data_IF_074363593976
#
_entry.id   IF_074363593976
#
_cell.length_a   1.000
_cell.length_b   1.000
_cell.length_c   1.000
_cell.angle_alpha   90.00
_cell.angle_beta   90.00
_cell.angle_gamma   90.00
#
_symmetry.space_group_name_H-M   'P 1'
#
loop_
_entity.id
_entity.type
_entity.pdbx_description
1 polymer ?
#
# COMPACT_ATOMS: atom_id res chain seq x y z
N UNK A 1 17.36 -24.38 16.07
CA UNK A 1 15.58 -24.76 17.06
C UNK A 1 15.61 -26.12 16.23
N UNK A 2 14.90 -26.95 16.71
CA UNK A 2 14.19 -28.23 16.57
C UNK A 2 13.10 -27.88 15.25
N UNK A 3 13.07 -27.98 14.48
CA UNK A 3 12.61 -28.35 12.92
C UNK A 3 11.14 -28.29 14.11
N UNK A 4 9.85 -27.44 13.91
CA UNK A 4 8.58 -27.28 14.49
C UNK A 4 7.98 -28.52 14.07
N UNK A 5 7.08 -29.12 14.67
CA UNK A 5 6.49 -30.23 13.86
C UNK A 5 5.84 -29.83 12.88
N UNK A 6 5.67 -29.91 11.58
CA UNK A 6 5.18 -29.82 10.62
C UNK A 6 3.85 -30.03 10.49
N UNK A 7 2.23 -29.89 10.81
CA UNK A 7 1.55 -30.63 10.50
C UNK A 7 1.63 -31.43 9.03
N UNK A 8 1.57 -33.09 8.74
CA UNK A 8 1.16 -33.73 7.75
C UNK A 8 0.05 -33.45 7.07
N UNK A 9 -0.52 -33.02 7.71
CA UNK A 9 -2.58 -32.59 7.09
C UNK A 9 -2.89 -31.76 7.93
N UNK A 10 -4.20 -30.74 6.99
CA UNK A 10 -4.84 -29.27 7.50
C UNK A 10 -5.88 -30.09 6.35
N UNK A 11 -7.28 -29.25 6.86
CA UNK A 11 -8.14 -28.95 5.79
C UNK A 11 -7.38 -27.93 4.97
N UNK A 12 -7.31 -27.21 4.66
CA UNK A 12 -6.78 -26.07 4.08
C UNK A 12 -4.91 -25.66 4.62
N UNK A 13 -4.54 -25.09 3.38
CA UNK A 13 -3.04 -25.16 3.87
C UNK A 13 -3.21 -23.53 2.81
N UNK A 14 -2.53 -22.73 3.81
CA UNK A 14 -2.26 -20.65 2.86
C UNK A 14 -0.62 -20.56 3.06
N UNK A 15 -0.48 -20.48 1.47
CA UNK A 15 1.18 -19.89 1.61
C UNK A 15 1.18 -18.41 1.29
N UNK A 16 2.08 -18.04 2.26
CA UNK A 16 2.54 -16.57 2.27
C UNK A 16 1.46 -15.48 3.40
N UNK A 17 1.89 -15.52 4.64
CA UNK A 17 1.75 -14.49 5.62
C UNK A 17 1.60 -13.41 5.68
N UNK A 18 1.21 -12.75 4.46
CA UNK A 18 0.68 -11.05 4.20
C UNK A 18 -0.80 -11.05 4.19
N UNK A 19 -0.82 -9.46 4.44
CA UNK A 19 -2.28 -9.50 4.93
C UNK A 19 -3.39 -10.02 3.55
N UNK A 20 -3.20 -10.98 2.59
CA UNK A 20 -4.25 -11.79 1.82
C UNK A 20 -4.18 -12.73 2.76
N UNK A 21 -3.11 -13.37 2.76
CA UNK A 21 -3.06 -14.93 3.68
C UNK A 21 -3.52 -14.81 4.42
N UNK A 22 -3.50 -13.86 5.96
CA UNK A 22 -4.03 -13.39 6.89
C UNK A 22 -5.75 -13.55 7.15
N UNK A 23 -5.98 -12.44 6.03
CA UNK A 23 -7.26 -12.50 5.76
C UNK A 23 -8.07 -13.33 5.68
N UNK A 24 -7.44 -14.38 4.86
CA UNK A 24 -7.62 -15.68 4.77
C UNK A 24 -8.19 -16.86 5.55
N UNK A 25 -7.21 -16.99 6.36
CA UNK A 25 -6.46 -17.92 7.69
C UNK A 25 -7.84 -17.51 8.44
N UNK A 26 -7.80 -16.35 8.70
CA UNK A 26 -9.11 -15.70 9.84
C UNK A 26 -9.77 -16.30 9.54
N UNK A 27 -10.45 -15.90 8.52
CA UNK A 27 -12.55 -16.12 7.55
C UNK A 27 -12.27 -17.38 7.51
N UNK A 28 -11.40 -18.53 7.36
CA UNK A 28 -11.48 -20.14 7.77
C UNK A 28 -11.41 -20.60 8.67
N UNK A 29 -10.52 -20.31 9.80
CA UNK A 29 -10.48 -20.38 11.06
C UNK A 29 -11.91 -20.06 12.06
N UNK A 30 -12.39 -18.52 11.64
CA UNK A 30 -13.45 -18.32 12.32
C UNK A 30 -15.36 -19.48 11.65
N UNK A 31 -15.11 -20.16 10.54
CA UNK A 31 -15.78 -21.03 9.89
C UNK A 31 -15.41 -22.54 10.73
N UNK A 32 -14.65 -22.36 11.39
CA UNK A 32 -14.19 -24.17 12.30
C UNK A 32 -13.44 -24.99 11.05
N UNK A 33 -12.84 -23.99 10.10
CA UNK A 33 -11.67 -25.03 9.20
C UNK A 33 -10.43 -25.28 9.66
N UNK A 34 -9.32 -26.21 9.93
CA UNK A 34 -8.33 -26.48 9.91
C UNK A 34 -7.44 -26.05 8.89
N UNK A 35 -6.50 -24.95 9.40
CA UNK A 35 -5.53 -23.64 8.87
C UNK A 35 -3.83 -24.33 9.22
N UNK A 36 -3.23 -24.23 8.32
CA UNK A 36 -1.89 -24.32 8.39
C UNK A 36 -1.36 -23.21 7.08
N UNK A 37 -0.77 -22.33 8.02
CA UNK A 37 -0.53 -20.98 7.35
C UNK A 37 1.59 -21.29 7.40
N UNK A 38 1.99 -21.31 6.09
CA UNK A 38 2.94 -21.42 5.87
C UNK A 38 3.59 -20.25 5.21
N UNK A 39 4.40 -19.34 5.78
CA UNK A 39 5.43 -18.34 5.39
C UNK A 39 6.88 -18.87 5.47
N UNK A 40 7.55 -18.08 4.06
CA UNK A 40 8.91 -18.40 3.86
C UNK A 40 9.87 -17.63 4.95
N UNK A 41 9.66 -16.42 5.50
CA UNK A 41 10.45 -15.50 6.49
C UNK A 41 10.11 -15.90 7.81
N UNK A 42 10.90 -15.24 8.38
CA UNK A 42 10.94 -15.39 9.73
C UNK A 42 10.37 -14.61 10.77
N UNK A 43 9.16 -14.04 9.98
CA UNK A 43 8.26 -12.63 9.98
C UNK A 43 6.76 -13.20 9.73
N UNK A 44 5.93 -12.87 9.75
CA UNK A 44 4.65 -12.51 8.90
C UNK A 44 4.59 -11.08 8.24
N UNK A 45 4.03 -10.59 7.36
CA UNK A 45 3.70 -9.13 6.78
C UNK A 45 3.78 -8.95 5.15
N UNK A 46 4.59 -10.38 5.20
CA UNK A 46 4.77 -9.48 3.55
C UNK A 46 5.74 -8.33 3.42
N UNK A 47 4.95 -7.68 2.76
CA UNK A 47 5.23 -5.95 2.02
C UNK A 47 4.89 -5.28 3.48
N UNK A 48 3.99 -5.50 4.28
CA UNK A 48 3.49 -4.82 5.60
C UNK A 48 4.59 -5.05 6.74
N UNK A 49 5.77 -4.18 6.55
CA UNK A 49 6.75 -4.62 7.77
C UNK A 49 7.27 -3.56 8.57
N UNK A 50 8.21 -2.83 9.72
CA UNK A 50 8.60 -1.74 10.24
C UNK A 50 9.35 -2.29 10.81
N UNK A 51 10.36 -2.02 10.94
CA UNK A 51 11.88 -2.44 11.37
C UNK A 51 12.47 -0.93 12.56
N UNK A 52 13.33 -1.41 12.96
CA UNK A 52 13.47 -0.53 14.28
C UNK A 52 15.41 -0.25 14.11
N UNK A 53 15.59 0.57 13.68
CA UNK A 53 17.00 1.18 14.50
C UNK A 53 17.88 1.91 15.19
N UNK A 54 18.34 1.85 15.88
CA UNK A 54 18.79 2.87 16.55
C UNK A 54 17.95 3.72 17.13
N UNK A 55 16.88 3.56 17.28
CA UNK A 55 15.48 3.69 18.37
C UNK A 55 14.34 4.44 17.00
N UNK A 56 14.82 4.80 15.77
CA UNK A 56 13.57 5.24 14.69
C UNK A 56 13.18 3.65 14.19
N UNK A 57 11.79 4.12 14.08
CA UNK A 57 10.71 3.15 13.19
C UNK A 57 10.71 2.82 11.69
N UNK A 58 11.30 2.87 11.01
CA UNK A 58 11.26 3.14 9.51
C UNK A 58 10.42 1.37 9.13
N UNK A 59 9.26 1.68 8.14
CA UNK A 59 8.07 0.89 7.27
C UNK A 59 9.01 1.14 6.54
N UNK A 60 9.00 -0.39 5.55
CA UNK A 60 9.74 -1.27 4.31
C UNK A 60 8.83 0.00 3.54
N UNK A 61 9.03 1.18 3.00
CA UNK A 61 8.71 1.90 2.23
C UNK A 61 7.14 2.72 2.88
N UNK A 62 7.71 4.38 2.67
CA UNK A 62 6.01 4.98 2.84
C UNK A 62 4.99 4.25 2.57
N UNK A 63 4.18 3.39 3.98
CA UNK A 63 2.95 3.43 3.29
C UNK A 63 2.15 3.84 4.67
N UNK A 64 0.81 3.37 3.99
CA UNK A 64 -0.21 4.21 5.00
C UNK A 64 -1.52 3.40 5.39
N UNK A 65 -1.90 3.54 6.25
CA UNK A 65 -3.59 3.29 6.24
C UNK A 65 -4.82 4.33 5.96
N UNK A 66 -5.70 3.83 5.52
CA UNK A 66 -6.68 4.68 4.71
C UNK A 66 -8.50 4.21 5.48
N UNK A 67 -8.55 4.86 6.12
CA UNK A 67 -10.17 4.58 7.03
C UNK A 67 -11.29 4.39 6.25
N UNK A 68 -10.98 4.64 4.79
CA UNK A 68 -12.09 4.85 4.43
C UNK A 68 -12.18 3.42 3.54
N UNK A 69 -11.28 2.62 3.42
CA UNK A 69 -11.20 0.73 2.97
C UNK A 69 -12.50 -0.01 3.50
N UNK A 70 -13.18 -0.05 2.49
CA UNK A 70 -14.56 -1.24 3.13
C UNK A 70 -14.44 -2.20 3.85
N UNK A 71 -13.48 -2.54 3.64
CA UNK A 71 -12.72 -3.97 4.35
C UNK A 71 -12.25 -3.87 5.67
N UNK A 72 -12.00 -2.55 5.99
CA UNK A 72 -10.60 -2.76 7.04
C UNK A 72 -11.71 -2.89 8.39
N UNK A 73 -12.70 -2.53 8.78
CA UNK A 73 -13.56 -2.82 9.99
C UNK A 73 -13.23 -4.42 10.08
N UNK A 74 -13.82 -4.91 8.84
CA UNK A 74 -14.13 -6.43 9.05
C UNK A 74 -13.14 -7.09 9.55
N UNK A 75 -11.72 -6.65 9.83
CA UNK A 75 -10.71 -7.44 9.62
C UNK A 75 -10.05 -6.76 10.61
N UNK A 76 -9.76 -5.12 10.87
CA UNK A 76 -8.97 -4.66 11.92
C UNK A 76 -10.16 -3.88 12.96
N UNK A 77 -9.78 -4.10 14.28
CA UNK A 77 -10.34 -2.66 14.71
C UNK A 77 -9.29 -1.73 15.29
N UNK A 78 -9.70 -0.84 14.32
CA UNK A 78 -8.74 0.51 14.14
C UNK A 78 -7.96 1.39 15.38
N UNK A 79 -8.70 0.90 16.56
CA UNK A 79 -8.80 1.50 17.91
C UNK A 79 -7.35 1.09 18.05
N UNK A 80 -7.23 -0.50 17.85
CA UNK A 80 -6.05 -1.58 18.28
C UNK A 80 -4.72 -0.85 17.88
N UNK A 81 -4.69 -0.24 16.61
CA UNK A 81 -3.84 0.46 15.98
C UNK A 81 -3.37 1.69 16.36
N UNK A 82 -3.91 2.54 17.36
CA UNK A 82 -3.64 4.11 17.76
C UNK A 82 -3.03 4.70 16.50
N UNK A 83 -4.17 4.85 15.30
CA UNK A 83 -3.71 5.23 14.36
C UNK A 83 -3.41 7.38 14.43
N UNK A 84 -2.59 7.29 14.16
CA UNK A 84 -1.90 8.77 13.81
C UNK A 84 -1.96 9.58 12.30
N UNK A 85 -2.78 9.95 12.40
CA UNK A 85 -3.26 11.05 10.98
C UNK A 85 -2.67 12.26 10.48
N UNK A 86 -1.95 11.98 8.97
CA UNK A 86 -1.76 13.47 8.62
C UNK A 86 -2.30 14.26 8.18
N UNK A 87 -2.36 15.50 7.69
CA UNK A 87 -3.52 16.00 7.56
C UNK A 87 -4.26 16.31 6.36
N UNK A 88 -5.20 16.79 6.48
CA UNK A 88 -5.96 16.85 5.05
C UNK A 88 -6.12 18.27 4.19
N UNK A 89 -4.73 18.19 3.87
CA UNK A 89 -3.45 18.76 3.58
C UNK A 89 -2.38 18.33 2.89
N UNK A 90 -1.76 18.56 1.35
CA UNK A 90 -0.65 18.73 1.01
C UNK A 90 0.29 20.15 0.70
N UNK A 91 1.59 19.92 0.81
CA UNK A 91 2.48 21.00 0.74
C UNK A 91 2.74 20.84 -0.87
N UNK A 92 3.14 21.67 -1.43
CA UNK A 92 3.20 21.61 -3.08
C UNK A 92 4.48 22.59 -3.41
N UNK A 93 5.72 22.34 -3.69
CA UNK A 93 6.66 23.34 -3.87
C UNK A 93 6.93 23.65 -5.41
N UNK A 94 7.21 24.44 -5.35
CA UNK A 94 6.76 25.30 -7.04
C UNK A 94 8.12 25.74 -7.62
N UNK A 95 9.43 25.88 -6.59
CA UNK A 95 10.44 25.98 -6.95
C UNK A 95 10.73 27.52 -6.44
N UNK A 96 10.10 28.05 -6.21
CA UNK A 96 9.78 29.68 -5.05
C UNK A 96 9.49 29.70 -4.02
N UNK A 97 8.59 28.23 -3.37
CA UNK A 97 8.16 28.37 -2.53
C UNK A 97 7.44 26.78 -2.09
N UNK A 98 7.19 26.75 -1.12
CA UNK A 98 5.88 25.64 -0.31
C UNK A 98 4.53 26.24 -0.57
N UNK A 99 3.55 25.51 -1.17
CA UNK A 99 2.03 25.86 -0.84
C UNK A 99 1.26 24.99 -0.45
N UNK A 100 0.29 25.54 0.41
CA UNK A 100 -0.80 24.68 1.32
C UNK A 100 -1.67 24.64 0.26
N UNK A 101 -2.45 23.07 -0.26
CA UNK A 101 -3.35 22.99 -0.79
C UNK A 101 -4.02 21.83 0.52
N UNK A 102 -4.91 22.74 1.01
CA UNK A 102 -5.86 22.28 1.95
C UNK A 102 -7.27 21.86 1.34
N UNK A 103 -7.71 20.93 1.99
CA UNK A 103 -9.52 20.19 1.58
C UNK A 103 -10.21 21.12 2.20
N UNK A 104 -10.92 22.05 1.23
CA UNK A 104 -11.66 22.92 2.20
C UNK A 104 -12.81 22.59 3.42
N UNK A 105 -13.20 21.69 2.95
CA UNK A 105 -13.79 20.69 3.96
C UNK A 105 -13.42 20.47 5.94
N UNK A 106 -12.13 20.80 5.65
CA UNK A 106 -11.24 20.91 6.58
C UNK A 106 -10.73 21.74 7.14
N UNK A 107 -10.32 22.61 6.08
CA UNK A 107 -9.29 24.19 6.65
C UNK A 107 -10.38 25.22 5.64
N UNK A 108 -9.97 26.20 6.62
CA UNK A 108 -10.77 27.50 5.81
C UNK A 108 -10.28 28.24 4.57
N UNK A 109 -8.81 28.24 4.68
CA UNK A 109 -7.75 29.17 4.35
C UNK A 109 -7.93 29.51 2.89
N UNK A 110 -8.99 29.93 2.04
CA UNK A 110 -9.14 29.97 0.94
C UNK A 110 -8.02 30.60 0.37
N UNK A 111 -7.66 32.07 0.83
CA UNK A 111 -6.72 32.79 0.21
C UNK A 111 -5.45 32.01 -0.04
N UNK A 112 -5.06 31.26 0.65
CA UNK A 112 -3.87 30.17 0.33
C UNK A 112 -3.85 29.10 -1.22
N UNK A 113 -5.06 29.13 -1.37
CA UNK A 113 -5.40 28.51 -2.54
C UNK A 113 -4.76 29.28 -4.12
N UNK A 114 -4.56 31.14 -4.11
CA UNK A 114 -4.33 31.70 -5.28
C UNK A 114 -2.70 31.61 -5.06
N UNK A 115 -1.77 31.07 -3.84
CA UNK A 115 -0.33 31.21 -4.30
C UNK A 115 -0.03 29.90 -5.06
N UNK A 116 -1.12 28.84 -5.12
CA UNK A 116 -0.81 27.55 -5.72
C UNK A 116 -0.47 27.67 -7.06
N UNK A 117 0.39 27.10 -7.29
CA UNK A 117 1.14 27.13 -9.29
C UNK A 117 0.38 26.64 -9.94
N UNK A 118 -0.75 26.71 -10.01
CA UNK A 118 -1.82 26.22 -10.95
C UNK A 118 -3.32 27.52 -11.16
N UNK A 119 -3.80 27.39 -11.89
CA UNK A 119 -5.35 27.84 -12.67
C UNK A 119 -6.08 27.70 -11.26
N UNK A 120 -6.84 28.57 -10.67
CA UNK A 120 -7.96 28.56 -10.15
C UNK A 120 -9.27 27.72 -10.49
N UNK A 121 -9.38 27.85 -11.72
CA UNK A 121 -10.26 27.09 -12.67
C UNK A 121 -10.07 25.69 -12.74
N UNK A 122 -8.35 25.21 -12.75
CA UNK A 122 -7.94 23.96 -12.46
C UNK A 122 -8.15 23.34 -11.44
N UNK A 123 -7.99 24.27 -10.11
CA UNK A 123 -8.70 23.74 -8.96
C UNK A 123 -10.07 23.46 -8.55
N UNK A 124 -10.88 24.03 -9.36
CA UNK A 124 -12.41 24.14 -9.13
C UNK A 124 -12.58 22.49 -9.91
N UNK A 125 -11.64 22.48 -10.93
CA UNK A 125 -12.26 21.18 -11.78
C UNK A 125 -11.72 19.94 -11.13
N UNK A 126 -10.19 19.97 -10.12
CA UNK A 126 -10.12 19.35 -9.63
C UNK A 126 -10.99 18.90 -8.38
N UNK A 127 -11.74 19.75 -7.56
CA UNK A 127 -12.13 19.56 -6.53
C UNK A 127 -13.88 18.78 -7.06
N UNK A 128 -14.08 19.32 -8.28
CA UNK A 128 -15.61 18.82 -9.13
C UNK A 128 -14.94 17.28 -8.90
N UNK A 129 -14.08 16.82 -9.59
CA UNK A 129 -13.33 15.89 -9.81
C UNK A 129 -13.52 14.99 -8.49
N UNK A 130 -13.10 15.22 -7.93
CA UNK A 130 -12.84 14.33 -6.44
C UNK A 130 -14.05 14.59 -6.06
N UNK A 131 -14.99 15.34 -5.71
CA UNK A 131 -15.88 15.18 -5.26
C UNK A 131 -17.43 14.55 -6.07
N UNK A 132 -17.15 13.79 -7.47
CA UNK A 132 -17.43 12.66 -8.15
C UNK A 132 -17.17 11.80 -7.98
N UNK A 133 -15.60 11.37 -8.12
CA UNK A 133 -15.22 10.22 -7.45
C UNK A 133 -15.62 9.39 -5.91
N UNK A 134 -15.40 10.62 -5.49
CA UNK A 134 -15.59 10.28 -3.61
C UNK A 134 -16.99 10.02 -3.62
N UNK A 135 -18.00 10.34 -4.02
CA UNK A 135 -19.65 10.45 -3.77
C UNK A 135 -20.31 9.35 -4.84
N UNK A 136 -19.76 9.59 -6.15
CA UNK A 136 -20.85 9.18 -7.10
C UNK A 136 -21.16 7.34 -6.51
N UNK A 137 -21.80 6.75 -7.02
CA UNK A 137 -22.17 5.26 -7.02
C UNK A 137 -20.45 4.58 -7.92
N UNK A 138 -19.85 3.67 -6.56
CA UNK A 138 -19.00 2.73 -6.75
C UNK A 138 -19.09 2.05 -8.00
N UNK A 139 -20.55 1.40 -8.20
CA UNK A 139 -20.93 0.63 -9.44
C UNK A 139 -20.63 1.11 -10.60
N UNK A 140 -20.89 2.40 -10.75
CA UNK A 140 -21.60 3.30 -11.98
C UNK A 140 -19.66 3.59 -12.25
N UNK A 141 -18.92 3.91 -11.15
CA UNK A 141 -17.57 3.92 -11.44
C UNK A 141 -16.91 3.00 -12.19
N UNK A 142 -16.96 1.96 -11.68
CA UNK A 142 -16.84 0.59 -12.32
C UNK A 142 -17.37 0.78 -13.76
N UNK A 143 -18.16 0.69 -14.22
CA UNK A 143 -18.59 0.68 -15.41
C UNK A 143 -18.53 1.05 -16.32
N UNK A 144 -18.12 2.74 -16.42
CA UNK A 144 -17.64 3.62 -17.04
C UNK A 144 -16.68 2.80 -17.75
N UNK A 145 -16.50 3.46 -19.20
CA UNK A 145 -15.51 2.73 -19.95
C UNK A 145 -14.17 3.24 -19.49
N UNK A 146 -13.21 2.22 -19.90
CA UNK A 146 -11.96 2.00 -19.37
C UNK A 146 -11.05 2.32 -20.02
N UNK A 147 -9.93 3.41 -19.76
CA UNK A 147 -9.03 4.12 -20.50
C UNK A 147 -7.86 4.19 -19.48
N UNK A 148 -6.74 5.09 -19.73
CA UNK A 148 -5.82 5.29 -18.97
C UNK A 148 -6.00 6.61 -18.12
N UNK A 149 -5.52 6.81 -17.35
CA UNK A 149 -5.40 7.68 -16.46
C UNK A 149 -4.89 9.36 -17.05
N UNK A 150 -4.32 9.08 -18.04
CA UNK A 150 -3.89 10.40 -18.79
C UNK A 150 -4.77 10.71 -19.12
N UNK A 151 -5.86 10.16 -20.34
CA UNK A 151 -6.68 10.38 -21.25
C UNK A 151 -8.33 10.48 -20.41
N UNK A 152 -8.13 9.84 -19.29
CA UNK A 152 -9.23 9.98 -18.38
C UNK A 152 -9.20 11.60 -17.64
N UNK A 153 -8.10 12.20 -17.30
CA UNK A 153 -7.74 13.44 -16.93
C UNK A 153 -8.03 14.24 -18.16
N UNK A 154 -7.41 13.79 -19.02
CA UNK A 154 -7.51 15.13 -20.05
C UNK A 154 -8.33 15.81 -20.40
N UNK A 155 -9.37 15.69 -21.00
CA UNK A 155 -10.73 15.42 -20.88
C UNK A 155 -11.04 16.70 -20.01
N UNK A 156 -10.96 16.71 -18.52
CA UNK A 156 -11.27 17.09 -17.24
C UNK A 156 -10.79 17.88 -16.53
N UNK A 157 -9.18 18.16 -17.03
CA UNK A 157 -7.98 18.90 -15.83
C UNK A 157 -7.22 19.80 -17.20
N UNK A 158 -7.12 20.68 -16.73
CA UNK A 158 -5.79 21.10 -17.85
C UNK A 158 -4.23 20.64 -17.18
N UNK A 159 -3.54 20.24 -17.91
CA UNK A 159 -2.44 20.00 -18.14
C UNK A 159 -1.47 19.95 -17.10
N UNK A 160 -1.56 21.58 -16.22
CA UNK A 160 -0.75 22.22 -15.36
C UNK A 160 -0.94 21.48 -14.30
N UNK A 161 -2.42 21.51 -14.18
CA UNK A 161 -2.99 20.98 -13.11
C UNK A 161 -2.49 19.94 -12.12
N UNK A 162 -2.80 18.91 -13.47
CA UNK A 162 -2.46 17.08 -13.24
C UNK A 162 -0.71 16.97 -12.99
N UNK A 163 0.08 17.73 -14.00
CA UNK A 163 1.79 17.76 -14.02
C UNK A 163 1.84 18.35 -12.27
N UNK A 164 1.26 19.59 -11.97
CA UNK A 164 2.04 19.92 -10.43
C UNK A 164 0.98 19.37 -9.48
N UNK A 165 0.25 18.83 -9.48
CA UNK A 165 -0.72 18.02 -8.34
C UNK A 165 -0.90 17.06 -8.38
N UNK A 166 -1.74 16.24 -9.53
CA UNK A 166 -2.61 14.91 -9.34
C UNK A 166 -1.04 13.72 -9.71
N UNK A 167 -0.16 13.75 -10.73
CA UNK A 167 0.43 12.99 -11.06
C UNK A 167 1.68 13.08 -10.26
N UNK A 168 2.36 13.57 -9.56
CA UNK A 168 3.24 13.47 -8.02
C UNK A 168 2.59 12.83 -7.32
N UNK A 169 1.11 13.20 -6.96
CA UNK A 169 0.72 12.48 -6.04
C UNK A 169 0.22 11.19 -6.10
N UNK A 170 -0.16 10.74 -7.07
CA UNK A 170 -0.15 9.05 -8.38
C UNK A 170 0.80 8.54 -8.17
N UNK A 171 2.26 9.10 -8.46
CA UNK A 171 3.28 7.93 -8.73
C UNK A 171 3.68 7.99 -7.29
N UNK A 172 3.46 8.65 -6.09
CA UNK A 172 3.38 7.70 -4.63
C UNK A 172 2.64 6.49 -4.33
N UNK A 173 1.56 7.07 -4.96
CA UNK A 173 0.29 5.71 -5.03
C UNK A 173 0.87 4.53 -6.14
N UNK A 174 0.66 4.54 -7.26
CA UNK A 174 1.54 3.76 -8.18
C UNK A 174 2.28 3.16 -8.71
N UNK A 175 3.67 4.14 -8.20
CA UNK A 175 4.81 4.04 -8.11
C UNK A 175 5.38 4.73 -10.07
N UNK A 176 6.19 4.15 -11.05
CA UNK A 176 6.48 4.92 -12.13
C UNK A 176 5.21 4.85 -13.41
N UNK A 177 5.11 6.17 -13.99
CA UNK A 177 4.26 6.42 -15.06
C UNK A 177 2.95 6.08 -14.33
N UNK A 178 2.14 6.74 -13.32
CA UNK A 178 1.11 6.70 -12.66
C UNK A 178 -0.49 7.05 -13.87
N UNK A 179 -0.41 7.67 -14.61
CA UNK A 179 -0.77 8.03 -15.48
C UNK A 179 -1.21 6.93 -16.95
N UNK A 180 -0.43 6.07 -17.09
CA UNK A 180 -0.51 4.56 -17.27
C UNK A 180 -1.49 3.70 -16.83
N UNK A 181 -1.71 3.75 -15.51
CA UNK A 181 -2.82 3.56 -14.69
C UNK A 181 -4.01 3.24 -15.44
N UNK A 182 -4.89 2.17 -15.03
CA UNK A 182 -6.26 2.07 -15.28
C UNK A 182 -7.28 3.39 -14.61
N UNK A 183 -8.20 3.85 -15.84
CA UNK A 183 -8.92 5.09 -15.39
C UNK A 183 -9.71 4.23 -13.72
N UNK A 184 -10.39 2.98 -14.08
CA UNK A 184 -11.43 2.89 -12.76
C UNK A 184 -10.49 2.48 -11.39
N UNK A 185 -9.19 1.94 -11.58
CA UNK A 185 -8.80 1.98 -10.56
C UNK A 185 -8.04 3.13 -9.61
N UNK A 186 -7.77 4.00 -10.53
CA UNK A 186 -7.55 5.25 -10.03
C UNK A 186 -8.61 6.14 -9.40
N UNK A 187 -9.96 6.02 -10.20
CA UNK A 187 -11.16 6.12 -9.41
C UNK A 187 -11.64 5.55 -7.94
N UNK A 188 -11.32 4.48 -7.94
CA UNK A 188 -11.48 3.71 -6.39
C UNK A 188 -10.68 3.64 -5.82
N UNK A 189 -9.22 4.24 -5.74
CA UNK A 189 -7.94 4.30 -4.80
C UNK A 189 -8.38 6.52 -4.57
N UNK A 190 -8.91 7.00 -5.45
CA UNK A 190 -8.67 8.06 -5.20
C UNK A 190 -10.44 8.59 -4.32
N UNK A 191 -11.43 7.61 -4.64
CA UNK A 191 -12.54 7.44 -3.75
C UNK A 191 -12.00 7.53 -2.07
N UNK A 192 -11.27 6.46 -1.75
CA UNK A 192 -11.03 6.00 -0.90
C UNK A 192 -10.21 7.07 0.09
N UNK A 193 -9.29 7.75 -0.96
CA UNK A 193 -8.52 9.34 -0.38
C UNK A 193 -9.35 10.25 -0.17
N UNK A 194 -10.73 10.58 -1.38
CA UNK A 194 -11.41 11.76 -0.52
C UNK A 194 -12.33 11.15 0.53
N UNK A 195 -12.75 10.29 0.75
CA UNK A 195 -13.32 9.54 1.57
C UNK A 195 -12.91 9.29 3.00
N UNK A 196 -11.62 8.87 2.94
CA UNK A 196 -11.12 8.85 4.27
C UNK A 196 -10.28 9.23 4.80
N UNK A 197 -9.66 9.27 6.25
CA UNK A 197 -8.49 9.36 7.03
C UNK A 197 -7.16 9.01 6.50
N UNK A 198 -6.09 9.52 6.30
CA UNK A 198 -4.55 9.02 6.09
C UNK A 198 -3.84 8.67 7.28
N UNK A 199 -3.42 7.54 7.63
CA UNK A 199 -2.96 7.66 8.89
C UNK A 199 -1.53 6.52 8.97
N UNK A 200 -1.15 6.61 10.22
CA UNK A 200 -0.29 5.50 10.44
C UNK A 200 0.04 4.56 11.95
N UNK A 201 0.15 3.68 12.13
CA UNK A 201 -0.02 3.05 13.15
C UNK A 201 0.97 3.67 14.15
N UNK A 202 0.39 4.44 15.41
CA UNK A 202 2.03 5.11 16.38
C UNK A 202 3.01 3.61 16.28
N UNK A 203 2.60 2.25 16.76
CA UNK A 203 4.03 1.32 16.48
C UNK A 203 4.21 1.29 15.71
N UNK A 204 4.33 1.76 14.40
CA UNK A 204 4.56 1.26 12.66
C UNK A 204 3.47 0.71 11.64
N UNK A 205 3.68 0.29 10.74
CA UNK A 205 2.77 -0.29 9.46
C UNK A 205 3.01 -1.75 9.72
N UNK A 206 4.15 -2.30 10.70
CA UNK A 206 4.13 -3.45 11.02
C UNK A 206 2.88 -4.54 11.85
N UNK A 207 3.01 -3.35 12.76
CA UNK A 207 1.58 -3.62 14.03
C UNK A 207 0.06 -4.10 13.69
N UNK A 208 0.40 -3.73 12.25
CA UNK A 208 -1.19 -4.15 11.71
C UNK A 208 -0.89 -5.70 11.83
N UNK A 209 -0.40 -6.34 10.88
CA UNK A 209 -0.14 -7.52 11.08
C UNK A 209 -0.34 -8.64 12.01
N UNK A 210 0.30 -7.77 13.60
CA UNK A 210 -0.05 -8.27 14.71
C UNK A 210 -1.74 -8.48 14.86
N UNK A 211 -2.26 -7.63 14.60
CA UNK A 211 -3.99 -7.01 14.83
C UNK A 211 -4.41 -8.13 13.95
N UNK A 212 -4.34 -8.43 12.53
CA UNK A 212 -4.79 -9.44 11.88
C UNK A 212 -4.50 -11.28 12.13
N UNK A 213 -3.43 -10.79 12.97
CA UNK A 213 -2.67 -12.62 13.06
C UNK A 213 -3.48 -12.80 14.68
N UNK A 214 -3.36 -11.83 15.38
CA UNK A 214 -3.94 -12.18 16.77
C UNK A 214 -4.97 -12.95 16.89
N UNK A 215 -6.02 -13.05 16.16
CA UNK A 215 -7.04 -13.67 16.18
C UNK A 215 -6.56 -15.26 15.85
N UNK A 216 -5.88 -16.16 14.90
CA UNK A 216 -5.72 -16.91 14.60
C UNK A 216 -5.29 -17.88 15.87
N UNK A 217 -5.72 -19.38 15.65
CA UNK A 217 -5.60 -20.36 16.47
C UNK A 217 -4.09 -20.56 16.85
N UNK A 218 -3.85 -20.74 17.98
CA UNK A 218 -1.82 -21.62 18.17
C UNK A 218 -1.56 -22.66 17.50
N UNK A 219 -0.30 -22.34 16.90
CA UNK A 219 0.01 -23.43 16.31
C UNK A 219 -0.45 -23.86 14.40
N UNK A 220 -0.97 -22.35 14.48
CA UNK A 220 -1.30 -22.56 12.61
C UNK A 220 -0.59 -21.81 11.96
N UNK A 221 0.62 -21.23 12.79
CA UNK A 221 1.28 -20.55 11.80
C UNK A 221 2.58 -21.02 12.05
N UNK A 222 3.44 -21.11 10.73
CA UNK A 222 4.71 -22.05 10.37
C UNK A 222 5.78 -20.75 10.16
N UNK A 223 6.18 -20.66 10.77
CA UNK A 223 7.35 -19.29 10.33
C UNK A 223 8.73 -20.00 9.53
N UNK A 224 9.54 -19.69 8.63
CA UNK A 224 10.89 -20.25 8.09
C UNK A 224 10.77 -21.52 7.09
N UNK A 225 9.56 -21.63 6.40
CA UNK A 225 8.66 -22.49 6.04
C UNK A 225 8.25 -22.59 4.81
N UNK A 226 9.47 -22.11 3.65
CA UNK A 226 8.87 -21.78 2.12
C UNK A 226 8.58 -23.13 2.03
N UNK A 227 7.50 -22.51 1.10
CA UNK A 227 6.88 -24.01 0.22
C UNK A 227 7.47 -23.86 -1.25
N UNK A 228 7.93 -24.77 -1.98
CA UNK A 228 9.09 -25.15 -2.91
C UNK A 228 7.60 -25.43 -4.23
N UNK A 229 6.82 -26.60 -3.91
CA UNK A 229 5.68 -26.62 -4.57
C UNK A 229 4.80 -26.77 -4.36
N UNK A 230 3.46 -26.59 -5.18
CA UNK A 230 1.80 -26.67 -4.92
C UNK A 230 1.35 -27.62 -5.90
N UNK A 231 0.09 -28.58 -5.23
CA UNK A 231 -0.25 -29.69 -5.69
C UNK A 231 -1.91 -29.56 -5.05
N UNK A 232 -2.57 -30.19 -5.67
CA UNK A 232 -4.19 -30.27 -5.61
C UNK A 232 -4.21 -31.11 -4.37
N UNK A 233 -3.06 -31.37 -3.97
CA UNK A 233 -3.68 -32.33 -2.76
C UNK A 233 -2.32 -31.84 -1.20
N UNK A 234 -1.85 -30.58 -1.66
CA UNK A 234 -1.33 -29.85 -0.80
C UNK A 234 0.16 -29.28 -0.92
N UNK A 235 1.16 -29.51 -0.57
CA UNK A 235 2.23 -28.79 -0.57
C UNK A 235 3.67 -29.29 -0.27
N UNK A 236 4.60 -29.00 -0.84
CA UNK A 236 6.20 -29.41 -0.77
C UNK A 236 6.77 -28.21 0.25
N UNK A 237 7.61 -28.71 1.19
CA UNK A 237 8.34 -27.91 1.97
C UNK A 237 9.77 -28.50 2.07
N UNK A 238 10.61 -27.89 2.47
CA UNK A 238 11.85 -28.93 3.07
C UNK A 238 11.64 -30.05 4.40
N UNK A 239 10.89 -29.64 4.67
CA UNK A 239 10.59 -30.30 6.04
C UNK A 239 9.61 -31.56 5.67
N UNK A 240 9.08 -31.69 4.33
CA UNK A 240 8.34 -32.65 3.53
C UNK A 240 7.00 -32.12 3.16
N UNK A 241 5.72 -33.07 2.61
CA UNK A 241 4.52 -32.86 2.23
C UNK A 241 3.59 -32.08 3.23
N UNK A 242 3.11 -30.93 3.13
CA UNK A 242 1.85 -30.86 3.59
C UNK A 242 0.77 -31.23 2.85
N UNK A 243 -0.65 -32.12 3.37
CA UNK A 243 -1.44 -32.67 3.01
C UNK A 243 -2.63 -31.92 3.18
N UNK A 244 -3.54 -31.29 2.00
CA UNK A 244 -4.74 -30.28 1.94
C UNK A 244 -5.92 -31.12 1.20
N UNK A 245 -6.85 -30.48 1.94
CA UNK A 245 -7.90 -30.84 0.52
C UNK A 245 -7.96 -29.22 -0.38
N UNK A 246 -7.64 -27.84 0.11
CA UNK A 246 -7.25 -27.18 -0.58
C UNK A 246 -5.92 -26.28 -0.62
N UNK A 247 -5.71 -25.52 -1.37
CA UNK A 247 -4.48 -24.43 -1.39
C UNK A 247 -5.13 -23.11 -1.67
N UNK A 248 -4.37 -22.07 -0.60
CA UNK A 248 -4.61 -20.92 -1.13
C UNK A 248 -3.38 -20.52 -1.32
N UNK A 249 -2.80 -19.99 -2.39
CA UNK A 249 -1.46 -19.30 -2.52
C UNK A 249 -1.78 -17.92 -2.30
N UNK A 250 -1.15 -17.29 -1.45
CA UNK A 250 -1.28 -15.73 -1.10
C UNK A 250 -0.16 -15.04 -0.55
N UNK A 251 0.81 -15.45 -1.76
CA UNK A 251 2.54 -15.01 -2.00
C UNK A 251 2.52 -13.34 -2.50
N UNK A 252 3.64 -12.97 -2.95
CA UNK A 252 3.53 -12.12 -3.81
C UNK A 252 3.45 -12.27 -5.38
N UNK A 253 3.17 -11.85 -6.38
CA UNK A 253 2.94 -11.77 -7.90
C UNK A 253 3.50 -12.99 -8.25
N UNK A 254 5.01 -12.53 -8.01
CA UNK A 254 5.90 -13.75 -8.95
C UNK A 254 6.51 -14.43 -8.20
N UNK A 255 6.09 -14.75 -6.95
CA UNK A 255 6.13 -15.75 -6.04
C UNK A 255 5.43 -16.72 -6.65
N UNK A 256 3.96 -16.01 -6.69
CA UNK A 256 2.52 -16.92 -7.06
C UNK A 256 2.87 -17.69 -8.43
N UNK A 257 3.16 -16.80 -9.83
CA UNK A 257 3.58 -17.24 -10.78
C UNK A 257 4.51 -18.64 -10.89
N UNK A 258 5.18 -18.38 -10.08
CA UNK A 258 6.19 -19.57 -10.01
C UNK A 258 5.80 -21.34 -8.74
N UNK A 259 4.67 -20.82 -8.26
CA UNK A 259 4.25 -22.00 -7.67
C UNK A 259 2.93 -22.09 -8.41
N UNK A 260 2.07 -21.61 -9.17
CA UNK A 260 1.29 -21.87 -10.30
C UNK A 260 1.08 -21.17 -11.37
N UNK A 261 1.60 -22.43 -12.02
CA UNK A 261 2.17 -22.18 -13.75
C UNK A 261 0.36 -21.59 -14.48
N UNK A 262 1.13 -21.10 -15.22
CA UNK A 262 -0.06 -20.63 -16.02
C UNK A 262 -0.78 -19.42 -15.24
N UNK A 263 -0.18 -18.69 -13.96
CA UNK A 263 -1.00 -17.29 -13.25
C UNK A 263 -0.43 -16.53 -14.15
N UNK A 264 -1.17 -15.45 -14.88
CA UNK A 264 -0.75 -14.25 -15.28
C UNK A 264 -0.73 -13.47 -14.02
N UNK A 265 0.29 -12.61 -13.87
CA UNK A 265 0.94 -12.03 -12.81
C UNK A 265 1.13 -10.41 -13.69
N UNK A 266 0.36 -8.92 -13.47
CA UNK A 266 0.48 -8.07 -13.45
C UNK A 266 1.98 -7.80 -13.00
N UNK A 267 2.88 -6.60 -14.58
CA UNK A 267 4.32 -6.05 -13.69
C UNK A 267 4.00 -5.71 -12.08
N UNK A 268 5.50 -5.09 -11.53
CA UNK A 268 5.86 -4.54 -10.37
C UNK A 268 6.48 -3.53 -10.45
N UNK A 269 6.50 -2.74 -9.43
CA UNK A 269 7.48 -1.53 -9.39
C UNK A 269 7.60 -1.11 -8.47
N UNK A 270 9.36 -0.89 -8.23
CA UNK A 270 9.79 -0.87 -6.98
C UNK A 270 10.08 0.62 -6.53
N UNK A 271 9.29 1.18 -5.54
CA UNK A 271 9.83 2.61 -4.53
C UNK A 271 10.60 2.16 -3.51
N UNK A 272 11.47 3.47 -3.79
CA UNK A 272 12.63 3.57 -3.07
C UNK A 272 12.48 4.61 -2.08
N UNK A 273 12.44 4.35 -0.71
CA UNK A 273 12.25 5.02 -0.06
C UNK A 273 13.67 5.53 1.48
N UNK A 274 14.20 7.11 1.14
CA UNK A 274 15.08 7.18 1.67
C UNK A 274 15.09 7.82 3.18
N UNK A 275 15.54 7.47 4.02
CA UNK A 275 15.10 8.04 5.74
C UNK A 275 15.82 9.09 5.96
N UNK A 276 15.61 10.44 6.41
CA UNK A 276 16.32 11.03 7.08
C UNK A 276 16.04 11.58 8.09
N UNK A 277 17.41 12.10 9.55
CA UNK A 277 16.41 12.26 10.41
C UNK A 277 17.04 13.80 10.88
N UNK A 278 16.62 15.02 11.36
CA UNK A 278 17.16 16.16 11.88
C UNK A 278 16.80 16.49 13.33
N UNK A 279 17.28 17.54 14.39
CA UNK A 279 16.64 18.07 15.40
C UNK A 279 15.46 18.71 15.44
N UNK A 280 15.18 19.43 13.92
CA UNK A 280 14.13 20.38 13.76
C UNK A 280 13.53 20.21 12.55
N UNK A 281 12.24 20.01 12.71
CA UNK A 281 11.56 19.95 11.21
C UNK A 281 11.36 20.77 10.32
N UNK A 282 11.84 20.64 8.59
CA UNK A 282 12.17 21.10 7.40
C UNK A 282 10.07 21.71 7.62
N UNK A 283 9.10 21.37 8.08
CA UNK A 283 8.02 21.86 8.10
C UNK A 283 7.17 21.58 9.33
N UNK A 284 6.42 22.74 9.94
CA UNK A 284 5.54 22.22 10.90
C UNK A 284 3.88 21.62 10.60
N UNK A 285 4.13 20.85 9.50
CA UNK A 285 2.32 20.65 9.07
C UNK A 285 3.44 18.81 9.27
N UNK A 286 1.72 17.79 9.25
CA UNK A 286 1.99 16.75 8.97
C UNK A 286 1.50 16.44 7.73
N UNK A 287 1.85 16.88 6.58
CA UNK A 287 1.66 17.07 4.99
C UNK A 287 2.71 16.70 4.18
N UNK A 288 1.93 15.89 3.30
CA UNK A 288 2.87 15.33 2.60
C UNK A 288 3.43 16.25 1.73
N UNK A 289 4.94 16.47 1.20
CA UNK A 289 5.16 17.63 0.39
C UNK A 289 5.18 16.75 -1.39
N UNK A 290 4.73 17.23 -2.34
CA UNK A 290 4.82 17.06 -3.31
C UNK A 290 5.72 18.26 -4.44
N UNK A 291 6.79 17.15 -5.23
CA UNK A 291 7.01 18.35 -6.23
C UNK A 291 6.66 18.81 -7.37
N UNK A 292 5.75 20.02 -7.44
CA UNK A 292 4.75 20.81 -8.09
C UNK A 292 5.57 21.25 -9.85
N UNK A 293 7.14 21.17 -9.12
CA UNK A 293 8.18 21.16 -10.81
C UNK A 293 8.29 19.73 -11.57
N UNK A 294 8.02 18.76 -10.90
CA UNK A 294 8.19 17.30 -11.51
C UNK A 294 9.56 17.34 -11.88
N UNK A 295 10.67 17.97 -11.50
CA UNK A 295 12.12 17.71 -11.65
C UNK A 295 12.86 16.95 -11.01
N UNK A 296 12.45 16.71 -9.72
CA UNK A 296 13.43 16.49 -8.43
C UNK A 296 13.36 14.39 -8.52
N UNK A 297 12.44 14.12 -9.29
CA UNK A 297 11.95 12.68 -9.51
C UNK A 297 11.74 12.01 -8.15
N UNK A 298 11.44 12.86 -7.36
CA UNK A 298 10.96 12.71 -5.78
C UNK A 298 9.14 12.42 -5.98
N UNK A 299 8.64 11.13 -5.83
CA UNK A 299 7.12 11.51 -5.69
C UNK A 299 6.46 11.96 -4.87
N UNK A 300 6.89 11.91 -3.05
CA UNK A 300 6.83 12.94 -2.39
C UNK A 300 7.76 12.44 -0.96
N UNK A 301 7.74 13.55 -0.20
CA UNK A 301 8.22 13.40 1.15
C UNK A 301 7.12 13.99 2.05
N UNK A 302 7.56 13.30 3.71
CA UNK A 302 7.26 13.76 4.68
C UNK A 302 8.32 13.60 6.13
N UNK A 303 7.41 14.19 6.55
CA UNK A 303 7.68 14.19 8.83
C UNK A 303 7.29 13.26 9.46
N UNK A 304 7.53 11.90 8.89
CA UNK A 304 6.83 11.06 10.19
C UNK A 304 6.26 11.50 11.17
N UNK A 305 7.09 12.01 12.17
CA UNK A 305 7.43 12.41 13.49
C UNK A 305 6.14 13.68 14.10
N UNK A 306 5.95 14.65 13.09
CA UNK A 306 4.94 15.19 12.84
C UNK A 306 3.10 14.72 13.52
N UNK A 307 3.16 13.57 12.69
CA UNK A 307 2.04 12.78 12.43
C UNK A 307 2.12 11.69 13.51
N UNK A 308 3.65 10.90 13.97
CA UNK A 308 3.06 9.63 14.78
C UNK A 308 4.71 10.17 15.49
N UNK A 309 4.59 10.79 16.74
CA UNK A 309 5.84 11.26 17.26
C UNK A 309 6.96 10.17 17.73
N UNK A 310 6.32 9.09 17.79
CA UNK A 310 7.03 7.58 18.29
C UNK A 310 7.87 6.76 17.14
N UNK A 311 7.50 7.44 15.74
CA UNK A 311 8.85 6.88 14.71
C UNK A 311 10.53 7.36 14.94
N UNK A 312 10.45 7.92 16.16
CA UNK A 312 11.93 8.49 15.83
C UNK A 312 12.12 9.05 17.92
N UNK A 313 13.48 8.62 18.11
CA UNK A 313 13.76 9.02 19.73
C UNK A 313 13.28 10.60 20.09
N UNK A 314 13.13 10.66 21.16
CA UNK A 314 12.57 11.82 21.76
C UNK A 314 13.83 13.18 21.08
N UNK A 315 13.27 14.61 20.55
CA UNK A 315 13.93 15.64 19.85
C UNK A 315 14.51 15.20 18.87
N UNK A 316 13.92 13.92 18.27
CA UNK A 316 14.54 13.78 16.48
C UNK A 316 13.03 13.80 15.70
N UNK A 317 13.19 14.11 14.74
CA UNK A 317 12.51 13.85 13.71
C UNK A 317 12.90 13.50 12.58
N UNK A 318 11.90 12.64 11.81
CA UNK A 318 12.08 11.17 10.92
C UNK A 318 11.11 12.03 9.92
N UNK A 319 12.23 11.85 8.29
CA UNK A 319 11.55 12.23 7.22
C UNK A 319 12.04 11.26 6.45
N UNK A 320 10.45 10.76 5.67
CA UNK A 320 10.41 9.20 5.02
C UNK A 320 10.35 10.16 3.50
N UNK A 321 11.40 9.73 2.52
CA UNK A 321 11.13 10.77 0.93
C UNK A 321 11.26 9.52 -0.38
N UNK A 322 10.22 9.37 -0.72
CA UNK A 322 10.36 8.11 -1.38
C UNK A 322 10.21 8.66 -2.94
N UNK A 323 10.78 8.01 -3.78
CA UNK A 323 11.12 8.04 -5.69
C UNK A 323 10.95 6.73 -5.89
N UNK A 324 10.25 6.49 -7.64
CA UNK A 324 10.63 5.47 -8.12
C UNK A 324 11.62 5.06 -8.37
N UNK A 325 12.22 3.65 -7.94
CA UNK A 325 13.06 2.69 -8.24
C UNK A 325 14.39 3.16 -9.92
N UNK A 326 13.10 3.90 -10.80
CA UNK A 326 13.54 4.38 -12.16
C UNK A 326 13.90 5.74 -11.84
N UNK A 327 13.84 6.94 -10.85
CA UNK A 327 14.40 7.71 -11.03
C UNK A 327 15.62 7.65 -10.85
N UNK A 328 16.44 6.36 -10.38
CA UNK A 328 17.83 6.45 -9.99
C UNK A 328 18.66 7.00 -8.97
N UNK A 329 17.84 7.56 -8.39
CA UNK A 329 18.35 8.38 -7.09
C UNK A 329 19.04 7.96 -6.08
N UNK A 330 20.22 8.06 -5.90
CA UNK A 330 20.92 8.14 -4.60
C UNK A 330 20.74 9.12 -3.63
N UNK A 331 21.51 9.07 -2.06
CA UNK A 331 21.33 9.53 -0.90
C UNK A 331 21.35 11.08 -1.71
N UNK A 332 23.15 11.09 -1.87
CA UNK A 332 23.34 12.71 -2.27
C UNK A 332 21.71 13.76 -3.23
N UNK A 333 21.72 13.10 -4.09
CA UNK A 333 20.67 13.64 -4.92
C UNK A 333 19.45 13.60 -3.90
N UNK A 334 19.14 13.12 -3.81
CA UNK A 334 17.62 12.81 -2.94
C UNK A 334 18.07 14.23 -1.74
N UNK A 335 19.28 14.19 -0.98
CA UNK A 335 19.39 15.48 0.00
C UNK A 335 19.18 16.77 -0.97
N UNK A 336 19.92 16.97 -2.43
CA UNK A 336 20.00 17.81 -2.65
C UNK A 336 18.47 18.78 -3.12
N UNK A 337 17.60 17.57 -3.70
CA UNK A 337 16.52 17.65 -4.17
C UNK A 337 15.66 18.20 -2.94
N UNK A 338 15.77 17.47 -1.91
CA UNK A 338 15.21 18.33 -0.81
C UNK A 338 15.15 19.10 -0.28
N UNK A 339 16.85 19.83 -0.13
CA UNK A 339 17.18 21.38 -0.26
C UNK A 339 16.44 22.24 -0.94
N UNK A 340 16.40 22.11 -2.25
CA UNK A 340 15.33 22.61 -3.20
C UNK A 340 13.74 22.91 -2.70
N UNK A 341 13.56 21.31 -2.43
CA UNK A 341 11.61 21.22 -2.24
C UNK A 341 11.39 22.13 -0.98
N UNK A 342 12.32 21.75 0.12
CA UNK A 342 11.91 21.99 1.53
C UNK A 342 12.40 23.84 1.59
N UNK A 343 13.06 24.21 0.55
CA UNK A 343 13.52 25.86 0.37
C UNK A 343 15.00 26.53 1.67
N UNK A 344 15.14 24.97 2.27
CA UNK A 344 16.33 25.13 3.12
C UNK A 344 17.33 24.23 3.33
N UNK A 345 18.73 24.46 3.60
CA UNK A 345 20.05 23.39 3.41
C UNK A 345 19.43 22.07 4.80
N UNK A 346 20.07 21.31 3.53
CA UNK A 346 19.58 19.70 4.28
C UNK A 346 21.56 19.24 4.88
N UNK A 347 22.35 19.71 4.87
CA UNK A 347 23.70 19.06 5.11
C UNK A 347 23.48 18.64 6.28
N UNK A 348 23.21 19.00 7.50
CA UNK A 348 22.84 18.65 8.71
C UNK A 348 22.28 17.52 9.21
N UNK A 349 21.44 17.10 8.02
CA UNK A 349 20.73 15.89 8.03
C UNK A 349 21.31 14.52 8.31
N UNK A 350 20.83 13.69 8.79
CA UNK A 350 21.20 12.54 9.32
C UNK A 350 20.68 11.44 7.82
N UNK A 351 21.23 10.66 7.13
CA UNK A 351 21.11 9.59 6.75
C UNK A 351 20.79 8.36 7.59
N UNK A 352 19.49 8.05 7.77
CA UNK A 352 19.07 6.59 8.82
C UNK A 352 19.26 5.37 7.47
N UNK A 353 18.60 5.11 6.89
CA UNK A 353 18.19 4.23 6.13
C UNK A 353 17.99 4.53 4.38
N UNK A 354 18.43 3.81 3.33
CA UNK A 354 17.33 3.92 2.06
C UNK A 354 16.77 2.31 1.75
N UNK A 355 15.84 2.81 2.06
CA UNK A 355 14.88 1.17 1.47
C UNK A 355 14.36 0.64 -0.03
N UNK A 356 14.74 -0.37 -0.29
CA UNK A 356 13.62 -0.76 -1.70
C UNK A 356 12.80 -1.53 -1.14
N UNK A 357 11.54 -0.87 -1.34
CA UNK A 357 10.29 -1.80 -1.38
C UNK A 357 10.01 -2.88 -1.57
N UNK A 358 10.74 -4.09 -2.11
CA UNK A 358 10.69 -5.49 -2.79
C UNK A 358 9.84 -6.13 -1.79
N UNK A 359 8.99 -6.85 -2.39
CA UNK A 359 8.64 -7.17 -4.14
C UNK A 359 8.02 -5.99 -3.94
N UNK A 360 7.46 -5.58 -4.83
CA UNK A 360 7.15 -4.34 -5.64
C UNK A 360 5.72 -3.77 -5.61
N UNK A 361 5.24 -2.63 -6.02
CA UNK A 361 3.59 -2.43 -6.11
C UNK A 361 3.26 -3.03 -7.39
N UNK A 362 2.10 -3.76 -7.38
CA UNK A 362 1.50 -4.42 -8.52
C UNK A 362 0.78 -2.84 -9.37
N UNK A 363 1.26 -3.21 -10.85
CA UNK A 363 0.60 -2.50 -11.46
C UNK A 363 -0.79 -2.70 -12.39
N UNK A 364 -1.28 -1.52 -12.51
CA UNK A 364 -2.75 -2.04 -12.88
C UNK A 364 -3.01 -1.14 -14.62
N UNK A 365 -2.24 -0.95 -15.56
CA UNK A 365 -2.58 -0.86 -16.93
C UNK A 365 -3.96 -1.21 -17.11
N UNK A 366 -4.81 -0.25 -18.25
CA UNK A 366 -5.87 -0.68 -18.90
C UNK A 366 -5.38 -1.65 -19.94
N UNK A 367 -5.98 -2.75 -20.29
CA UNK A 367 -7.73 -2.88 -19.79
C UNK A 367 -7.21 -3.84 -18.70
N UNK A 368 -7.92 -3.76 -17.59
CA UNK A 368 -8.41 -4.68 -16.21
C UNK A 368 -9.46 -5.83 -16.43
N UNK A 369 -10.56 -5.40 -17.17
CA UNK A 369 -11.32 -6.12 -17.50
C UNK A 369 -12.26 -6.01 -16.13
N UNK A 370 -12.11 -6.95 -15.36
CA UNK A 370 -13.14 -7.00 -14.38
C UNK A 370 -11.83 -6.97 -13.36
N UNK A 371 -12.07 -5.75 -12.46
CA UNK A 371 -11.11 -5.52 -11.25
C UNK A 371 -10.86 -6.57 -10.26
N UNK A 372 -12.06 -6.97 -9.51
CA UNK A 372 -11.92 -8.47 -8.89
C UNK A 372 -11.86 -9.41 -10.44
N UNK A 373 -10.61 -10.08 -10.09
CA UNK A 373 -10.22 -11.49 -10.54
C UNK A 373 -10.27 -12.52 -10.16
N UNK A 374 -11.06 -13.48 -10.42
CA UNK A 374 -11.02 -15.00 -10.10
C UNK A 374 -10.01 -15.63 -9.17
N UNK A 375 -10.29 -16.20 -8.15
CA UNK A 375 -9.74 -16.33 -7.35
C UNK A 375 -9.60 -18.19 -7.00
N UNK A 376 -10.26 -18.70 -7.83
CA UNK A 376 -10.61 -19.84 -7.69
C UNK A 376 -10.05 -20.45 -9.23
N UNK A 377 -8.66 -21.64 -8.71
CA UNK A 377 -8.20 -21.97 -10.20
C UNK A 377 -8.93 -23.55 -10.46
N UNK A 378 -8.68 -24.21 -9.51
CA UNK A 378 -9.73 -25.22 -9.44
C UNK A 378 -10.43 -25.55 -8.08
N UNK A 379 -10.94 -26.80 -7.97
CA UNK A 379 -11.77 -27.29 -6.95
C UNK A 379 -10.62 -27.52 -5.59
N UNK A 380 -9.61 -27.84 -5.45
CA UNK A 380 -8.56 -27.67 -4.87
C UNK A 380 -7.47 -26.53 -4.82
N UNK A 381 -7.24 -25.59 -5.76
CA UNK A 381 -6.35 -24.53 -5.81
C UNK A 381 -6.76 -23.20 -6.10
N UNK A 382 -6.07 -22.51 -5.06
CA UNK A 382 -6.99 -20.95 -4.87
C UNK A 382 -5.71 -19.88 -4.82
N UNK A 383 -5.94 -18.93 -5.64
CA UNK A 383 -5.03 -17.94 -5.03
C UNK A 383 -5.32 -16.37 -4.59
N UNK A 384 -4.86 -15.49 -3.95
CA UNK A 384 -5.05 -14.21 -3.08
C UNK A 384 -3.79 -13.37 -3.24
N UNK A 385 -4.43 -12.10 -3.09
CA UNK A 385 -3.27 -11.27 -3.40
C UNK A 385 -3.94 -9.62 -3.80
N UNK A 386 -3.58 -8.48 -3.50
CA UNK A 386 -3.92 -7.28 -4.49
C UNK A 386 -3.73 -7.33 -6.07
N UNK A 387 -2.94 -8.23 -6.51
CA UNK A 387 -2.95 -8.48 -7.94
C UNK A 387 -4.10 -9.37 -8.68
N UNK A 388 -5.30 -9.52 -7.51
CA UNK A 388 -6.19 -10.28 -7.33
C UNK A 388 -7.76 -9.31 -7.52
N UNK A 389 -7.31 -8.08 -7.06
CA UNK A 389 -8.58 -7.12 -6.74
C UNK A 389 -7.85 -5.75 -6.80
N UNK A 390 -8.34 -4.35 -6.28
CA UNK A 390 -7.28 -3.38 -6.43
C UNK A 390 -6.03 -3.42 -5.90
N UNK A 391 -4.77 -3.09 -6.67
CA UNK A 391 -3.75 -2.71 -6.13
C UNK A 391 -3.34 -2.09 -4.52
N UNK A 392 -3.87 -2.31 -3.52
CA UNK A 392 -3.83 -1.65 -2.18
C UNK A 392 -4.24 -3.01 -1.18
N UNK A 393 -3.83 -2.13 0.08
CA UNK A 393 -4.34 -3.40 1.59
C UNK A 393 -5.87 -3.87 1.17
N UNK A 394 -6.98 -3.13 0.86
CA UNK A 394 -7.71 -2.86 0.79
C UNK A 394 -8.13 -4.43 -0.36
N UNK A 395 -7.20 -4.34 -1.56
CA UNK A 395 -7.62 -5.78 -2.29
C UNK A 395 -7.03 -6.77 -1.98
N UNK A 396 -5.74 -6.66 -0.91
CA UNK A 396 -5.18 -7.51 0.00
C UNK A 396 -5.86 -8.76 0.35
N UNK A 397 -6.84 -7.89 1.75
CA UNK A 397 -8.00 -8.40 2.40
C UNK A 397 -8.87 -8.85 1.83
N UNK A 398 -9.41 -8.12 0.47
CA UNK A 398 -10.80 -8.36 0.04
C UNK A 398 -10.61 -10.07 -0.79
N UNK A 399 -9.46 -9.71 -1.26
CA UNK A 399 -9.00 -11.28 -1.93
C UNK A 399 -8.91 -12.25 -0.83
N UNK A 400 -8.05 -12.14 0.22
CA UNK A 400 -7.93 -13.35 0.64
C UNK A 400 -9.32 -13.89 1.57
N UNK A 401 -10.23 -12.78 1.48
CA UNK A 401 -11.76 -13.46 2.06
C UNK A 401 -12.51 -14.02 1.21
N UNK A 402 -12.23 -13.74 -0.29
CA UNK A 402 -12.88 -14.36 -1.57
C UNK A 402 -12.66 -15.95 -1.99
N UNK A 403 -11.11 -15.63 -1.70
CA UNK A 403 -10.35 -16.81 -1.55
C UNK A 403 -11.19 -18.22 -0.48
N UNK A 404 -10.98 -17.39 0.86
CA UNK A 404 -11.44 -18.19 1.43
C UNK A 404 -13.15 -18.95 1.76
N UNK A 405 -13.81 -17.75 1.34
CA UNK A 405 -15.43 -17.83 0.74
C UNK A 405 -15.47 -19.06 0.11
N UNK A 406 -14.56 -19.08 -1.47
CA UNK A 406 -14.28 -20.15 -2.20
C UNK A 406 -13.96 -20.98 -1.92
N UNK A 407 -13.18 -21.41 -1.21
CA UNK A 407 -12.76 -22.81 -0.15
C UNK A 407 -14.22 -23.29 0.36
N UNK A 408 -14.71 -22.26 1.51
CA UNK A 408 -16.05 -23.01 1.40
C UNK A 408 -17.18 -23.39 1.08
N UNK A 409 -17.19 -22.61 -0.32
CA UNK A 409 -17.93 -23.24 -1.03
C UNK A 409 -18.21 -24.60 -1.74
N UNK A 410 -16.31 -25.44 -1.98
CA UNK A 410 -16.14 -26.16 -2.31
C UNK A 410 -15.94 -27.71 -1.44
N UNK A 411 -15.94 -27.15 -0.37
CA UNK A 411 -15.98 -27.82 1.33
C UNK A 411 -17.29 -28.53 1.44
N UNK A 412 -18.43 -27.59 0.87
CA UNK A 412 -19.83 -27.54 1.73
C UNK A 412 -20.42 -28.71 0.41
N UNK A 413 -19.84 -28.87 -0.75
CA UNK A 413 -20.21 -29.96 -1.57
C UNK A 413 -19.88 -31.22 -1.58
#
# INVERSE_FOLDING_TARGET
MPVSDLPRQADVVIVGGGAAGLAAARHLSAAGIEVVLLEAAARLGGRIVSDSIDGFRLDRGFQVVNTAYPALPDFIDVEQLDLRFFDHAVLVADGHGLHLLADPRHHRDLPALRQLPVPLVGLAKLALLSVRLGYWDARKLRAEPETTVADYLSSRLDRETVRALVEPFLTGVFGYAPLLTSSRVMAMIWRSFVRGRIGVPAAGMGSLIGVLARPLPPGCVHLDTPVIAVHDQGVDTAAGMVRARAVIVATDPAAAAGLLPGLLVPPQRVLVTTYHATDEPPVNRPALLLDGTGRSGIANSVVMTLAAPGYAPPGRHLIATTAPAEADLDESAVRRHLAALYGQPTGSWEHIQTVRAEPGLVTAPPPQGRLRKPVKLSDALFVAGDHRDTPSLQGALVSGRRAARAVLSVMAR
#
